data_IF_464402055634
#
_entry.id   IF_464402055634
#
_cell.length_a   1.000
_cell.length_b   1.000
_cell.length_c   1.000
_cell.angle_alpha   90.00
_cell.angle_beta   90.00
_cell.angle_gamma   90.00
#
_symmetry.space_group_name_H-M   'P 1'
#
loop_
_entity.id
_entity.type
_entity.pdbx_description
1 polymer ?
#
# COMPACT_ATOMS: atom_id res chain seq x y z
N UNK A 1 -14.27 -22.39 1.54
CA UNK A 1 -13.70 -21.09 0.66
C UNK A 1 -12.34 -20.30 2.09
N UNK A 2 -11.25 -20.24 1.01
CA UNK A 2 -9.77 -19.84 1.45
C UNK A 2 -9.65 -18.53 1.02
N UNK A 3 -8.36 -17.51 1.91
CA UNK A 3 -8.58 -15.95 1.99
C UNK A 3 -7.94 -15.85 0.17
N UNK A 4 -6.93 -17.28 -0.02
CA UNK A 4 -6.40 -17.30 -1.17
C UNK A 4 -7.54 -17.36 -2.32
N UNK A 5 -8.64 -17.90 -2.36
CA UNK A 5 -9.96 -17.66 -3.42
C UNK A 5 -10.36 -16.54 -3.65
N UNK A 6 -10.07 -15.76 -2.51
CA UNK A 6 -10.80 -14.18 -2.78
C UNK A 6 -9.69 -12.92 -2.92
N UNK A 7 -8.37 -12.93 -2.35
CA UNK A 7 -7.83 -12.14 -2.62
C UNK A 7 -6.97 -11.79 -3.67
N UNK A 8 -6.67 -10.91 -4.04
CA UNK A 8 -5.88 -9.97 -5.13
C UNK A 8 -4.49 -10.43 -5.01
N UNK A 9 -3.83 -11.53 -6.06
CA UNK A 9 -2.39 -11.60 -6.18
C UNK A 9 -1.57 -10.97 -6.64
N UNK A 10 -0.49 -11.08 -6.00
CA UNK A 10 0.69 -9.86 -6.19
C UNK A 10 0.10 -8.68 -6.05
N UNK A 11 -0.36 -8.12 -5.16
CA UNK A 11 -0.94 -6.85 -4.73
C UNK A 11 0.08 -5.64 -4.73
N UNK A 12 -0.08 -4.55 -5.74
CA UNK A 12 0.84 -3.27 -5.81
C UNK A 12 1.20 -3.60 -4.41
N UNK A 13 2.73 -2.94 -3.80
CA UNK A 13 3.30 -2.92 -3.17
C UNK A 13 4.20 -1.44 -2.74
N UNK A 14 4.62 -1.24 -1.53
CA UNK A 14 6.14 0.20 -1.31
C UNK A 14 6.29 -0.25 -0.71
N UNK A 15 7.92 0.17 -1.33
CA UNK A 15 9.23 -0.17 -0.34
C UNK A 15 8.87 0.88 1.09
N UNK A 16 9.89 0.58 2.18
CA UNK A 16 9.69 1.30 3.09
C UNK A 16 10.60 2.66 3.01
N UNK A 17 11.66 2.75 1.56
CA UNK A 17 12.72 4.05 1.30
C UNK A 17 11.25 4.60 0.34
N UNK A 18 9.89 4.26 0.16
CA UNK A 18 9.26 5.23 -1.10
C UNK A 18 8.75 6.33 -0.03
N UNK A 19 9.06 8.08 -1.14
CA UNK A 19 8.72 8.42 -0.79
C UNK A 19 7.21 9.02 -0.86
N UNK A 20 6.82 10.11 -0.06
CA UNK A 20 5.35 10.36 0.04
C UNK A 20 4.38 10.98 -1.28
N UNK A 21 5.24 11.30 -1.85
CA UNK A 21 4.90 11.58 -3.21
C UNK A 21 4.67 10.17 -4.35
N UNK A 22 5.80 9.47 -4.13
CA UNK A 22 5.49 8.42 -4.81
C UNK A 22 3.90 7.51 -4.47
N UNK A 23 4.29 7.63 -2.86
CA UNK A 23 2.63 6.67 -2.29
C UNK A 23 1.20 7.60 -3.11
N UNK A 24 1.12 9.26 -2.81
CA UNK A 24 0.24 9.54 -3.24
C UNK A 24 -0.06 9.52 -4.77
N UNK A 25 1.43 9.21 -5.50
CA UNK A 25 0.94 9.37 -7.47
C UNK A 25 0.23 7.58 -7.08
N UNK A 26 0.99 6.38 -6.68
CA UNK A 26 0.82 5.16 -6.75
C UNK A 26 -1.12 5.28 -6.17
N UNK A 27 -1.72 6.07 -5.55
CA UNK A 27 -2.64 6.12 -4.98
C UNK A 27 -3.71 6.45 -5.99
N UNK A 28 -3.23 7.56 -6.57
CA UNK A 28 -4.12 8.61 -8.08
C UNK A 28 -3.99 7.19 -9.53
N UNK A 29 -3.09 6.60 -9.40
CA UNK A 29 -2.77 5.62 -10.43
C UNK A 29 -3.31 4.63 -10.83
N UNK A 30 -3.34 3.74 -9.41
CA UNK A 30 -4.06 2.23 -9.41
C UNK A 30 -5.84 2.20 -8.34
N UNK A 31 -5.81 3.59 -8.05
CA UNK A 31 -7.43 3.43 -7.59
C UNK A 31 -7.48 2.64 -6.14
N UNK A 32 -6.25 1.79 -5.84
CA UNK A 32 -5.98 1.58 -3.79
C UNK A 32 -6.33 2.58 -3.39
N UNK A 33 -6.94 1.95 -2.49
CA UNK A 33 -7.02 3.63 -1.13
C UNK A 33 -5.72 3.11 -0.01
N UNK A 34 -5.25 1.97 -0.14
CA UNK A 34 -4.07 1.26 0.92
C UNK A 34 -3.07 0.42 0.00
N UNK A 35 -2.13 0.48 0.67
CA UNK A 35 -0.53 -0.02 0.28
C UNK A 35 -0.06 -1.06 1.32
N UNK A 36 0.29 -2.40 1.06
CA UNK A 36 1.31 -3.13 1.72
C UNK A 36 2.82 -1.71 1.57
N UNK A 37 3.42 -1.94 2.29
CA UNK A 37 4.83 -1.47 2.82
C UNK A 37 5.60 -3.13 3.17
N UNK A 38 6.69 -3.32 2.39
CA UNK A 38 7.28 -4.35 2.10
C UNK A 38 8.84 -4.22 1.80
N UNK A 39 9.91 -5.07 2.56
CA UNK A 39 11.04 -4.80 2.95
C UNK A 39 11.27 -6.57 2.22
N UNK A 40 11.91 -6.67 0.90
CA UNK A 40 11.77 -8.24 0.16
C UNK A 40 10.63 -8.82 0.62
N UNK A 41 10.51 -10.10 1.03
CA UNK A 41 9.26 -10.37 1.14
C UNK A 41 8.27 -10.00 2.61
N UNK A 42 9.30 -9.43 3.31
CA UNK A 42 8.55 -8.84 4.73
C UNK A 42 7.92 -7.74 4.06
N UNK A 43 6.19 -7.66 5.21
CA UNK A 43 5.76 -7.24 5.58
C UNK A 43 6.24 -6.68 7.05
N UNK A 44 6.16 -5.01 6.51
CA UNK A 44 6.42 -3.94 7.97
C UNK A 44 5.60 -3.36 7.41
N UNK A 45 4.20 -2.74 7.35
CA UNK A 45 3.52 -1.56 7.08
C UNK A 45 2.29 -1.57 6.33
N UNK A 46 1.42 -0.94 6.45
CA UNK A 46 0.56 -0.75 5.63
C UNK A 46 0.63 0.59 5.39
N UNK A 47 0.37 1.74 4.65
CA UNK A 47 0.05 2.61 4.70
C UNK A 47 -1.65 3.03 3.47
N UNK A 48 -2.11 4.39 4.33
CA UNK A 48 -3.60 4.29 3.57
C UNK A 48 -3.66 5.63 3.39
N UNK A 49 -4.34 6.09 1.83
CA UNK A 49 -4.22 7.79 2.11
C UNK A 49 -5.04 8.77 2.89
N UNK A 50 -5.52 8.09 3.65
CA UNK A 50 -6.19 9.05 4.64
C UNK A 50 -4.59 8.98 5.71
N UNK A 51 -3.65 8.02 5.70
CA UNK A 51 -2.48 8.49 6.58
C UNK A 51 -1.73 9.53 6.15
N UNK A 52 -1.94 10.32 4.68
CA UNK A 52 -1.41 11.17 4.26
C UNK A 52 -2.17 12.93 4.53
N UNK A 53 -2.96 12.75 5.17
CA UNK A 53 -3.75 13.70 5.42
C UNK A 53 -3.18 14.37 7.08
N UNK A 54 -2.70 15.60 7.26
CA UNK A 54 -2.93 16.15 8.62
C UNK A 54 -4.14 15.93 9.77
N UNK A 55 -3.67 14.54 10.94
CA UNK A 55 -4.29 14.65 11.65
C UNK A 55 -4.57 16.06 12.61
N UNK A 56 -6.02 16.26 12.67
CA UNK A 56 -6.56 17.07 13.35
C UNK A 56 -6.17 16.90 15.10
#
# INVERSE_FOLDING_TARGET
>A
MKVQDLMTPDPVVLRPEATLEEAARKILETRYGSFPVVEGERLVGLLRAEDLLPRP
#
